data_IF_067700228586
#
_entry.id   IF_067700228586
#
_cell.length_a   1.000
_cell.length_b   1.000
_cell.length_c   1.000
_cell.angle_alpha   90.00
_cell.angle_beta   90.00
_cell.angle_gamma   90.00
#
_symmetry.space_group_name_H-M   'P 1'
#
loop_
_entity.id
_entity.type
_entity.pdbx_description
1 polymer ?
#
# COMPACT_ATOMS: atom_id res chain seq x y z
N UNK A 1 -1.03 6.18 0.51
CA UNK A 1 -2.59 5.98 1.00
C UNK A 1 -3.37 5.89 -0.38
N UNK A 2 -3.23 7.15 -1.01
CA UNK A 2 -4.40 7.14 -1.99
C UNK A 2 -4.20 6.15 -3.05
N UNK A 3 -2.48 6.00 -3.77
CA UNK A 3 -3.15 4.59 -4.71
C UNK A 3 -3.26 2.78 -3.97
N UNK A 4 -3.39 3.02 -3.05
CA UNK A 4 -3.61 1.73 -2.20
C UNK A 4 -5.16 2.13 -2.11
N UNK A 5 -5.99 2.96 -1.48
CA UNK A 5 -7.41 3.39 -1.51
C UNK A 5 -8.06 3.25 -3.21
N UNK A 6 -7.28 3.69 -4.18
CA UNK A 6 -7.99 3.82 -5.43
C UNK A 6 -7.60 1.84 -6.04
N UNK A 7 -7.04 1.29 -6.01
CA UNK A 7 -6.76 -0.11 -5.39
C UNK A 7 -8.12 -0.71 -4.81
N UNK A 8 -8.12 -0.71 -3.69
CA UNK A 8 -9.01 -1.14 -2.90
C UNK A 8 -10.57 -0.87 -3.34
N UNK A 9 -10.59 0.37 -3.41
CA UNK A 9 -12.12 1.31 -4.32
C UNK A 9 -12.42 0.12 -5.14
N UNK A 10 -11.57 0.23 -6.58
CA UNK A 10 -11.51 -0.56 -7.66
C UNK A 10 -12.27 -2.32 -7.31
N UNK A 11 -11.53 -2.68 -6.31
CA UNK A 11 -12.08 -4.10 -5.68
C UNK A 11 -13.68 -4.41 -5.05
N UNK A 12 -13.80 -3.43 -4.84
CA UNK A 12 -15.10 -2.98 -3.96
C UNK A 12 -16.50 -3.62 -5.05
N UNK A 13 -15.74 -3.34 -6.40
CA UNK A 13 -17.19 -3.52 -7.35
C UNK A 13 -16.71 -5.31 -7.73
N UNK A 14 -15.93 -6.06 -7.07
CA UNK A 14 -16.06 -7.65 -7.60
C UNK A 14 -16.39 -8.09 -6.03
N UNK A 15 -16.73 -7.46 -4.67
CA UNK A 15 -16.63 -7.73 -3.67
C UNK A 15 -18.19 -7.60 -2.95
N UNK A 16 -18.29 -8.96 -2.19
CA UNK A 16 -19.98 -8.58 -1.60
C UNK A 16 -20.13 -7.90 -0.47
N UNK A 17 -19.10 -7.57 0.17
CA UNK A 17 -18.97 -6.67 1.46
C UNK A 17 -17.70 -5.26 1.54
N UNK A 18 -18.25 -4.58 0.94
CA UNK A 18 -17.22 -3.20 0.99
C UNK A 18 -16.28 -2.86 2.27
N UNK A 19 -17.31 -2.52 3.55
CA UNK A 19 -16.80 -2.15 4.80
C UNK A 19 -15.86 -3.21 5.74
N UNK A 20 -15.95 -4.59 5.26
CA UNK A 20 -14.69 -5.59 6.01
C UNK A 20 -13.77 -5.31 5.15
N UNK A 21 -13.41 -5.26 4.36
CA UNK A 21 -12.02 -5.04 3.24
C UNK A 21 -11.41 -4.34 3.87
N UNK A 22 -12.50 -2.99 3.85
CA UNK A 22 -11.51 -1.31 4.10
C UNK A 22 -11.00 -1.57 5.83
N UNK A 23 -11.98 -2.56 6.12
CA UNK A 23 -11.38 -2.21 8.33
C UNK A 23 -10.17 -3.32 8.01
N UNK A 24 -10.32 -4.25 7.51
CA UNK A 24 -9.16 -5.78 7.67
C UNK A 24 -7.38 -4.93 6.69
N UNK A 25 -8.18 -4.50 6.04
CA UNK A 25 -7.06 -4.22 4.98
C UNK A 25 -6.09 -2.50 5.48
N UNK A 26 -6.96 -2.19 6.62
CA UNK A 26 -6.65 -0.32 7.21
C UNK A 26 -5.78 -0.94 8.43
N UNK A 27 -6.52 -2.00 9.00
CA UNK A 27 -6.03 -2.54 10.06
C UNK A 27 -4.30 -2.98 10.12
N UNK A 28 -4.79 -4.21 9.04
CA UNK A 28 -3.33 -4.85 8.65
C UNK A 28 -2.00 -3.34 8.29
N UNK A 29 -2.52 -2.69 7.63
CA UNK A 29 -1.67 -1.43 7.29
C UNK A 29 -0.86 -1.18 7.94
N UNK A 30 -2.05 0.09 9.72
CA UNK A 30 -1.43 0.12 10.50
C UNK A 30 -0.37 -1.01 11.04
N UNK A 31 -0.57 -1.51 11.34
CA UNK A 31 0.94 -2.94 12.16
C UNK A 31 1.64 -2.50 11.15
N UNK A 32 1.92 -2.86 9.69
CA UNK A 32 3.14 -3.11 8.68
C UNK A 32 4.06 -1.92 8.53
N UNK A 33 3.19 -0.38 8.58
CA UNK A 33 4.06 0.49 8.16
C UNK A 33 4.58 1.34 9.40
N UNK A 34 4.36 0.74 10.51
CA UNK A 34 5.97 1.50 11.53
C UNK A 34 4.73 2.71 12.40
N UNK A 35 3.96 2.73 12.08
CA UNK A 35 3.43 3.98 13.10
C UNK A 35 2.98 3.42 14.32
N UNK A 36 2.57 2.16 14.87
CA UNK A 36 2.60 2.11 16.18
C UNK A 36 3.66 1.96 16.87
N UNK A 37 4.92 1.43 16.22
CA UNK A 37 6.33 1.03 16.85
C UNK A 37 7.31 1.13 15.35
N UNK A 38 8.26 1.55 16.09
CA UNK A 38 9.43 1.07 15.03
C UNK A 38 9.43 -0.35 14.66
N UNK A 39 9.57 -0.87 13.08
CA UNK A 39 9.32 -2.25 12.91
C UNK A 39 10.75 -2.87 13.39
N UNK A 40 11.86 -2.32 13.44
CA UNK A 40 13.14 -2.78 14.09
C UNK A 40 13.12 -3.58 15.29
N UNK A 41 11.54 -3.14 15.91
CA UNK A 41 11.76 -4.55 17.05
C UNK A 41 11.26 -5.24 16.37
N UNK A 42 10.69 -6.12 15.50
CA UNK A 42 10.01 -7.10 14.99
C UNK A 42 11.30 -8.18 14.52
N UNK A 43 10.73 -9.57 15.10
CA UNK A 43 11.99 -10.43 14.58
C UNK A 43 12.22 -10.20 13.29
N UNK A 44 13.77 -10.65 13.25
CA UNK A 44 14.65 -10.18 11.88
C UNK A 44 14.15 -10.54 10.65
N UNK A 45 13.83 -11.87 10.41
CA UNK A 45 12.91 -12.21 9.21
C UNK A 45 11.79 -11.98 8.65
N UNK A 46 10.96 -11.45 10.00
CA UNK A 46 9.95 -10.50 9.55
C UNK A 46 10.35 -9.60 9.07
N UNK A 47 11.06 -8.57 9.39
CA UNK A 47 11.31 -7.31 9.58
C UNK A 47 11.98 -6.97 7.85
N UNK A 48 13.36 -8.22 7.75
CA UNK A 48 13.38 -8.34 6.12
C UNK A 48 12.60 -8.27 4.92
N UNK A 49 11.63 -9.57 5.34
CA UNK A 49 10.94 -9.37 4.33
C UNK A 49 9.71 -8.30 4.43
N UNK A 50 9.28 -7.13 5.51
CA UNK A 50 8.70 -6.30 5.16
C UNK A 50 9.41 -5.08 4.45
N UNK A 51 11.10 -5.03 4.54
CA UNK A 51 11.70 -3.89 3.75
C UNK A 51 11.31 -4.35 2.02
N UNK A 52 11.12 -5.39 1.43
CA UNK A 52 10.75 -5.83 0.35
C UNK A 52 9.57 -4.87 0.00
N UNK A 53 8.45 -4.97 0.74
CA UNK A 53 7.19 -4.24 0.76
C UNK A 53 6.77 -2.60 0.94
N UNK A 54 6.45 -2.15 -0.11
CA UNK A 54 6.11 -0.76 -0.09
C UNK A 54 5.63 0.10 1.08
N UNK A 55 5.01 -0.82 1.94
CA UNK A 55 4.09 -0.21 3.43
C UNK A 55 5.16 0.64 4.43
N UNK A 56 6.28 0.09 4.50
CA UNK A 56 7.26 0.99 5.47
C UNK A 56 7.44 1.93 4.83
N UNK A 57 7.88 2.40 3.40
CA UNK A 57 7.95 3.17 3.08
C UNK A 57 7.52 4.56 3.25
N UNK A 58 5.89 4.12 3.28
CA UNK A 58 4.68 5.24 3.65
C UNK A 58 5.31 6.17 4.57
N UNK A 59 5.41 5.88 5.98
CA UNK A 59 5.88 6.37 7.20
C UNK A 59 7.16 6.14 8.20
N UNK A 60 7.40 4.60 7.56
CA UNK A 60 8.50 4.22 8.62
C UNK A 60 9.77 5.34 8.35
N UNK A 61 10.20 4.97 7.12
CA UNK A 61 11.53 5.25 6.62
C UNK A 61 11.67 6.46 6.36
N UNK A 62 10.50 7.24 6.03
CA UNK A 62 10.98 8.60 6.04
C UNK A 62 10.89 9.70 7.08
N UNK A 63 10.36 8.83 7.82
CA UNK A 63 10.71 9.16 9.61
C UNK A 63 12.29 9.15 10.06
N UNK A 64 12.97 7.85 9.99
CA UNK A 64 13.81 7.63 9.72
C UNK A 64 15.23 8.79 8.75
N UNK A 65 14.83 9.19 7.53
CA UNK A 65 15.63 9.85 6.64
C UNK A 65 15.79 11.21 7.88
N UNK A 66 14.32 11.79 8.05
CA UNK A 66 13.99 13.23 8.92
C UNK A 66 15.04 12.94 10.13
N UNK A 67 15.32 11.81 10.34
CA UNK A 67 16.22 11.66 11.91
C UNK A 67 17.42 11.80 11.12
N UNK A 68 17.81 11.98 10.22
CA UNK A 68 19.13 11.78 9.48
C UNK A 68 19.52 9.82 9.71
N UNK A 69 18.97 9.21 9.76
CA UNK A 69 19.09 7.50 9.83
C UNK A 69 19.04 7.05 8.67
N UNK A 70 18.44 7.59 7.80
CA UNK A 70 18.34 6.95 6.60
C UNK A 70 18.64 7.52 5.53
N UNK A 71 18.67 6.61 3.95
CA UNK A 71 19.64 7.85 3.02
C UNK A 71 18.18 8.16 2.30
N UNK A 72 17.87 9.58 2.40
CA UNK A 72 16.72 9.92 1.50
C UNK A 72 16.71 9.52 0.11
N UNK A 73 17.74 9.54 -0.96
CA UNK A 73 17.63 8.70 -1.86
C UNK A 73 17.55 7.49 -2.38
N UNK A 74 17.76 6.78 -1.59
CA UNK A 74 17.50 5.10 -1.60
C UNK A 74 15.98 5.01 -1.20
N UNK A 75 15.43 5.85 -0.24
CA UNK A 75 14.05 5.84 0.40
C UNK A 75 13.21 6.29 -1.19
N UNK A 76 13.30 7.23 -1.85
CA UNK A 76 13.13 8.04 -2.40
C UNK A 76 12.78 6.96 -3.83
N UNK A 77 14.06 6.22 -4.11
CA UNK A 77 14.39 5.49 -5.05
C UNK A 77 13.26 3.94 -5.02
N UNK A 78 13.11 3.47 -4.03
CA UNK A 78 12.05 2.78 -3.81
C UNK A 78 10.63 3.07 -3.53
N UNK A 79 10.57 4.49 -3.02
CA UNK A 79 9.31 4.60 -3.36
C UNK A 79 8.94 5.00 -4.89
N UNK A 80 9.40 5.78 -5.89
CA UNK A 80 9.15 5.69 -7.29
C UNK A 80 8.75 4.40 -7.94
N UNK A 81 9.93 3.30 -7.29
CA UNK A 81 9.88 2.42 -7.94
C UNK A 81 8.48 1.63 -7.94
N UNK A 82 7.72 1.70 -6.43
CA UNK A 82 6.52 1.07 -6.12
C UNK A 82 5.68 1.71 -6.84
N UNK A 83 5.84 3.39 -6.71
CA UNK A 83 4.80 4.17 -7.84
C UNK A 83 4.46 3.40 -9.23
N UNK A 84 5.84 3.32 -9.79
CA UNK A 84 6.07 3.22 -11.53
C UNK A 84 5.28 1.47 -11.83
N UNK A 85 5.34 1.03 -10.38
CA UNK A 85 4.46 -0.87 -10.52
C UNK A 85 3.04 -1.04 -10.15
N UNK A 86 2.92 0.05 -9.47
CA UNK A 86 0.99 -0.26 -8.61
C UNK A 86 0.29 0.80 -9.48
N UNK A 87 1.19 2.14 -10.43
CA UNK A 87 0.27 2.61 -11.22
C UNK A 87 -0.57 2.30 -12.61
N UNK A 88 0.35 0.92 -12.98
CA UNK A 88 -0.65 0.36 -14.22
C UNK A 88 -1.54 -0.61 -13.66
N UNK A 89 -1.00 -1.22 -12.40
CA UNK A 89 -1.89 -2.30 -11.67
C UNK A 89 -3.35 -1.44 -11.28
N UNK A 90 -3.33 -0.74 -10.69
CA UNK A 90 -4.13 0.61 -10.30
C UNK A 90 -4.99 0.77 -11.63
N UNK A 91 -4.67 1.03 -13.12
CA UNK A 91 -5.20 1.44 -13.74
C UNK A 91 -5.77 0.68 -14.89
N UNK A 92 -5.46 -0.79 -15.03
CA UNK A 92 -5.78 -2.24 -15.30
C UNK A 92 -7.53 -2.34 -14.03
N UNK A 93 -6.98 -2.48 -13.52
CA UNK A 93 -8.14 -2.77 -12.11
C UNK A 93 -9.77 -1.81 -12.70
N UNK A 94 -9.17 -0.44 -12.64
CA UNK A 94 -10.07 0.71 -13.27
C UNK A 94 -10.47 0.31 -14.09
N UNK A 95 -9.92 -0.31 -15.38
CA UNK A 95 -10.61 -0.74 -16.69
C UNK A 95 -11.45 -2.20 -16.75
N UNK A 96 -10.76 -3.05 -15.96
CA UNK A 96 -11.72 -4.51 -15.43
C UNK A 96 -12.68 -4.03 -14.73
N UNK A 97 -13.08 -2.87 -13.86
CA UNK A 97 -14.26 -2.75 -13.19
C UNK A 97 -14.95 -1.71 -14.18
N UNK A 98 -14.84 -0.81 -14.28
CA UNK A 98 -15.84 -0.34 -15.67
C UNK A 98 -16.10 -1.26 -16.46
N UNK A 99 -15.86 -2.36 -17.02
CA UNK A 99 -16.44 -2.89 -17.79
C UNK A 99 -17.31 -4.47 -17.54
N UNK A 100 -17.61 -4.05 -15.99
CA UNK A 100 -18.29 -4.61 -15.27
C UNK A 100 -19.66 -3.93 -14.47
N UNK A 101 -19.33 -2.88 -14.75
CA UNK A 101 -20.43 -1.92 -14.64
C UNK A 101 -21.71 -1.41 -15.90
N UNK A 102 -20.57 -1.39 -16.73
CA UNK A 102 -21.54 -1.47 -18.28
C UNK A 102 -22.36 -2.47 -18.61
N UNK A 103 -21.94 -3.84 -18.39
CA UNK A 103 -22.97 -5.24 -18.34
C UNK A 103 -24.02 -4.84 -17.53
N UNK A 104 -24.43 -3.99 -16.12
CA UNK A 104 -25.54 -3.94 -15.11
C UNK A 104 -26.30 -2.52 -16.28
N UNK A 105 -26.69 -2.91 -17.42
CA UNK A 105 -27.34 -1.54 -17.54
C UNK A 105 -28.50 -0.78 -16.61
N UNK A 106 -27.99 0.50 -16.02
CA UNK A 106 -29.24 1.19 -15.70
C UNK A 106 -30.12 1.64 -17.28
#
# INVERSE_FOLDING_TARGET
MFLIDFMLSTLIFFTKSSHGIFDFVGTSMHLINGILFPLIFLPEKVYSGLLYLPFPYLSYFPALVFLNKADFLQVLGFQLCWLLLFLPISFFLWKISLKRIEGVGI
#
